data_IF_812079639945
#
_entry.id   IF_812079639945
#
_cell.length_a   1.000
_cell.length_b   1.000
_cell.length_c   1.000
_cell.angle_alpha   90.00
_cell.angle_beta   90.00
_cell.angle_gamma   90.00
#
_symmetry.space_group_name_H-M   'P 1'
#
loop_
_entity.id
_entity.type
_entity.pdbx_description
1 polymer ?
#
# COMPACT_ATOMS: atom_id res chain seq x y z
N UNK A 1 -11.83 17.58 -13.54
CA UNK A 1 -12.25 17.82 -12.28
C UNK A 1 -12.86 16.98 -11.21
N UNK A 2 -12.59 16.23 -10.58
CA UNK A 2 -13.52 15.57 -10.24
C UNK A 2 -13.75 16.22 -8.77
N UNK A 3 -15.05 16.53 -9.16
CA UNK A 3 -15.13 17.63 -7.58
C UNK A 3 -15.87 15.86 -6.58
N UNK A 4 -14.89 15.50 -5.62
CA UNK A 4 -15.40 14.61 -4.58
C UNK A 4 -16.01 15.88 -3.55
N UNK A 5 -17.46 15.13 -3.58
CA UNK A 5 -18.25 15.38 -2.54
C UNK A 5 -17.39 15.91 -1.43
N UNK A 6 -17.44 16.47 -0.51
CA UNK A 6 -17.02 16.89 1.39
C UNK A 6 -17.30 16.15 1.65
N UNK A 7 -16.58 14.97 2.34
CA UNK A 7 -16.98 14.32 3.52
C UNK A 7 -16.74 14.86 4.45
N UNK A 8 -17.80 14.72 6.12
CA UNK A 8 -17.22 15.76 6.82
C UNK A 8 -15.92 15.02 7.27
N UNK A 9 -15.48 13.80 6.95
CA UNK A 9 -14.28 13.48 7.69
C UNK A 9 -13.19 14.00 6.94
N UNK A 10 -13.24 14.16 5.71
CA UNK A 10 -11.78 14.97 4.89
C UNK A 10 -11.66 15.87 5.64
N UNK A 11 -12.63 16.91 6.12
CA UNK A 11 -12.17 18.13 7.72
C UNK A 11 -11.57 17.50 8.75
N UNK A 12 -11.72 16.46 8.88
CA UNK A 12 -10.56 15.95 10.21
C UNK A 12 -9.24 15.50 10.06
N UNK A 13 -8.91 15.91 8.85
CA UNK A 13 -7.23 15.41 8.16
C UNK A 13 -6.73 16.75 8.64
N UNK A 14 -5.90 16.26 9.19
CA UNK A 14 -4.67 17.65 9.53
C UNK A 14 -3.82 17.49 9.15
N UNK A 15 -3.46 16.55 8.11
CA UNK A 15 -1.92 16.60 7.49
C UNK A 15 -1.71 15.15 6.59
N UNK A 16 -0.74 15.27 6.05
CA UNK A 16 0.00 13.82 5.42
C UNK A 16 1.80 13.32 5.88
N UNK A 17 1.44 12.34 6.11
CA UNK A 17 2.57 11.61 7.22
C UNK A 17 3.03 10.94 6.35
N UNK A 18 4.69 10.84 5.46
CA UNK A 18 5.17 10.00 4.37
C UNK A 18 6.26 9.33 4.56
N UNK A 19 6.16 8.06 4.59
CA UNK A 19 7.02 6.79 5.54
C UNK A 19 7.82 6.74 4.11
N UNK A 20 8.84 6.83 4.13
CA UNK A 20 10.28 6.13 3.30
C UNK A 20 10.10 4.99 3.05
N UNK A 21 10.02 4.24 1.06
CA UNK A 21 10.19 3.20 1.46
C UNK A 21 11.81 3.24 0.66
N UNK A 22 12.66 2.33 1.16
CA UNK A 22 14.23 2.40 1.08
C UNK A 22 14.72 1.14 0.29
N UNK A 23 15.69 1.32 -0.99
CA UNK A 23 15.96 0.50 -1.85
C UNK A 23 17.43 -0.38 -0.91
N UNK A 24 17.26 -0.90 -0.72
CA UNK A 24 18.53 -1.76 0.09
C UNK A 24 19.63 -1.77 -0.79
N UNK A 25 19.90 -2.03 -2.25
CA UNK A 25 21.11 -1.78 -2.80
C UNK A 25 21.77 -0.24 -2.93
N UNK A 26 20.72 0.98 -3.22
CA UNK A 26 21.39 2.26 -2.92
C UNK A 26 21.13 3.15 -2.05
N UNK A 27 20.51 2.48 -0.59
CA UNK A 27 20.39 3.26 0.42
C UNK A 27 19.61 4.22 0.43
N UNK A 28 18.87 4.55 -1.03
CA UNK A 28 17.97 5.59 -0.93
C UNK A 28 16.48 5.25 -0.86
N UNK A 29 15.72 6.49 -0.31
CA UNK A 29 14.66 6.04 -0.24
C UNK A 29 14.17 6.28 -1.68
N UNK A 30 13.20 5.68 -2.43
CA UNK A 30 12.80 5.10 -3.88
C UNK A 30 11.14 5.87 -4.12
N UNK A 31 10.59 5.28 -2.76
CA UNK A 31 9.27 5.89 -3.18
C UNK A 31 8.84 6.67 -1.40
N UNK A 32 7.28 6.94 -0.88
CA UNK A 32 6.96 7.24 0.45
C UNK A 32 5.21 6.46 0.38
N UNK A 33 5.27 5.76 1.28
CA UNK A 33 4.19 5.75 1.21
C UNK A 33 3.14 6.88 2.28
N UNK A 34 2.12 7.15 1.84
CA UNK A 34 1.43 8.30 2.28
C UNK A 34 0.23 8.03 3.03
N UNK A 35 0.27 8.39 4.34
CA UNK A 35 -0.26 8.23 5.55
C UNK A 35 -1.43 9.45 6.00
N UNK A 36 -2.57 9.43 6.34
CA UNK A 36 -3.44 10.76 6.28
C UNK A 36 -2.88 11.10 8.15
N UNK A 37 -2.84 12.15 8.17
CA UNK A 37 -2.96 12.49 10.06
C UNK A 37 -4.55 12.89 10.36
N UNK A 38 -4.81 12.64 11.78
CA UNK A 38 -6.10 13.33 12.14
C UNK A 38 -5.69 13.50 13.64
N UNK A 39 -5.68 14.50 14.06
CA UNK A 39 -5.50 14.77 16.03
C UNK A 39 -6.59 13.85 16.85
N UNK A 40 -5.67 13.05 17.57
CA UNK A 40 -6.32 12.65 18.81
C UNK A 40 -7.20 11.38 18.31
N UNK A 41 -7.17 10.84 17.31
CA UNK A 41 -7.42 9.63 17.06
C UNK A 41 -6.53 8.28 16.50
N UNK A 42 -7.11 7.40 17.59
CA UNK A 42 -6.60 5.82 16.82
C UNK A 42 -6.95 5.95 15.59
N UNK A 43 -5.85 6.08 13.94
CA UNK A 43 -5.87 5.45 12.75
C UNK A 43 -6.29 4.02 12.30
N UNK A 44 -5.78 3.27 13.16
CA UNK A 44 -6.23 1.76 13.04
C UNK A 44 -7.71 1.63 13.50
N UNK A 45 -7.95 1.97 14.41
CA UNK A 45 -9.51 2.09 15.20
C UNK A 45 -10.50 2.69 14.00
N UNK A 46 -9.80 3.58 13.34
CA UNK A 46 -10.58 4.78 12.19
C UNK A 46 -10.65 4.10 11.18
N UNK A 47 -9.63 3.79 10.70
CA UNK A 47 -9.63 2.91 9.53
C UNK A 47 -10.60 1.72 9.24
N UNK A 48 -10.47 0.23 10.45
CA UNK A 48 -11.10 -0.84 10.57
C UNK A 48 -12.99 -0.41 10.28
N UNK A 49 -13.09 0.93 10.94
CA UNK A 49 -14.73 1.07 11.65
C UNK A 49 -14.83 2.30 10.50
N UNK A 50 -14.32 2.74 9.53
CA UNK A 50 -14.69 3.32 8.30
C UNK A 50 -15.63 3.31 7.48
N UNK A 51 -17.07 3.58 6.66
CA UNK A 51 -17.53 3.02 5.37
C UNK A 51 -16.67 2.93 4.45
N UNK A 52 -16.53 1.72 4.12
CA UNK A 52 -15.76 1.55 2.39
C UNK A 52 -15.50 2.56 1.81
N UNK A 53 -16.47 3.87 1.37
CA UNK A 53 -17.24 4.81 0.71
C UNK A 53 -15.39 5.97 1.01
N UNK A 54 -15.93 5.77 2.01
CA UNK A 54 -14.62 7.12 3.25
C UNK A 54 -13.27 6.78 2.63
N UNK A 55 -12.89 5.41 2.53
CA UNK A 55 -11.37 4.84 2.62
C UNK A 55 -11.38 5.40 0.73
N UNK A 56 -12.47 5.27 -0.01
CA UNK A 56 -11.85 5.98 -1.67
C UNK A 56 -12.08 7.25 -1.49
N UNK A 57 -12.54 7.79 -0.67
CA UNK A 57 -12.86 9.23 -0.81
C UNK A 57 -11.49 9.79 -0.39
N UNK A 58 -10.33 9.19 0.83
CA UNK A 58 -9.28 9.76 1.32
C UNK A 58 -8.40 9.31 0.13
N UNK A 59 -8.37 8.38 -0.32
CA UNK A 59 -7.40 7.87 -1.76
C UNK A 59 -7.75 8.84 -2.82
N UNK A 60 -8.28 9.53 -3.19
CA UNK A 60 -8.61 10.24 -4.97
C UNK A 60 -8.06 11.68 -3.84
N UNK A 61 -8.72 12.34 -2.60
CA UNK A 61 -8.00 13.02 -1.59
C UNK A 61 -6.33 13.21 -2.04
N UNK A 62 -5.91 11.91 -1.51
CA UNK A 62 -4.34 11.86 -1.38
C UNK A 62 -3.91 12.29 -2.53
N UNK A 63 -4.44 11.54 -3.62
CA UNK A 63 -4.04 11.41 -5.29
C UNK A 63 -3.88 12.84 -5.78
N UNK A 64 -5.04 13.48 -5.55
CA UNK A 64 -5.33 14.57 -5.89
C UNK A 64 -4.02 15.90 -5.28
N UNK A 65 -4.46 15.95 -4.04
CA UNK A 65 -2.91 16.58 -3.72
C UNK A 65 -1.94 16.19 -3.97
N UNK A 66 -1.58 15.09 -3.50
CA UNK A 66 -0.06 14.39 -4.60
C UNK A 66 0.67 14.80 -5.68
N UNK A 67 -0.39 14.63 -6.53
CA UNK A 67 0.07 15.05 -8.18
C UNK A 67 -0.04 16.67 -8.14
N UNK A 68 -0.62 17.41 -7.24
CA UNK A 68 -0.25 18.59 -7.22
C UNK A 68 0.63 19.56 -6.87
N UNK A 69 1.49 18.43 -6.05
CA UNK A 69 2.97 18.83 -5.58
C UNK A 69 3.67 18.77 -6.96
N UNK A 70 5.08 20.13 -6.43
CA UNK A 70 5.71 20.45 -7.48
C UNK A 70 6.86 19.36 -7.31
N UNK A 71 7.27 18.48 -6.61
CA UNK A 71 8.51 17.25 -6.08
C UNK A 71 7.57 16.58 -7.47
N UNK A 72 8.55 15.67 -7.95
CA UNK A 72 8.06 14.09 -8.89
C UNK A 72 8.20 13.23 -8.20
N UNK A 73 7.92 12.98 -6.90
CA UNK A 73 8.06 11.97 -6.31
C UNK A 73 7.43 10.66 -6.51
N UNK A 74 7.81 9.11 -5.84
CA UNK A 74 6.65 8.27 -5.96
C UNK A 74 6.11 7.91 -4.92
N UNK A 75 4.36 7.95 -4.92
CA UNK A 75 3.69 7.73 -3.59
C UNK A 75 2.92 6.30 -3.82
N UNK A 76 2.84 5.30 -2.45
CA UNK A 76 1.90 4.77 -2.31
C UNK A 76 0.95 4.89 -1.52
N UNK A 77 -0.45 4.73 -1.73
CA UNK A 77 -1.39 4.93 -1.14
C UNK A 77 -2.25 3.77 -0.92
N UNK A 78 -2.68 3.53 0.45
CA UNK A 78 -3.86 2.10 1.07
C UNK A 78 -4.97 2.59 0.05
N UNK A 79 -5.39 1.23 -0.34
CA UNK A 79 -7.03 0.97 -0.97
C UNK A 79 -7.36 -0.33 -0.06
N UNK A 80 -8.49 -0.61 0.24
CA UNK A 80 -9.26 -1.70 1.22
C UNK A 80 -9.24 -2.12 -0.61
N UNK A 81 -8.65 -3.76 -0.26
CA UNK A 81 -9.13 -5.43 -1.10
C UNK A 81 -10.97 -4.55 -1.84
N UNK A 82 -12.19 -4.34 -0.74
CA UNK A 82 -13.30 -4.63 -1.65
C UNK A 82 -13.83 -3.22 -2.49
N UNK A 83 -12.73 -2.35 -2.56
CA UNK A 83 -12.71 -1.11 -3.36
C UNK A 83 -12.72 -1.85 -4.91
N UNK A 84 -11.50 -3.08 -4.91
CA UNK A 84 -11.54 -3.67 -6.45
C UNK A 84 -12.59 -4.55 -6.87
N UNK A 85 -14.01 -4.06 -5.99
CA UNK A 85 -15.53 -5.11 -6.26
C UNK A 85 -16.20 -3.88 -7.14
N UNK A 86 -15.92 -2.42 -6.81
CA UNK A 86 -16.60 -1.54 -7.16
C UNK A 86 -16.66 -1.00 -8.40
N UNK A 87 -16.96 -1.17 -9.35
CA UNK A 87 -17.37 -0.58 -10.54
C UNK A 87 -16.67 1.08 -11.33
N UNK A 88 -17.53 1.65 -9.70
CA UNK A 88 -17.40 2.78 -9.94
C UNK A 88 -16.00 3.31 -9.67
N UNK A 89 -15.06 2.28 -8.58
CA UNK A 89 -14.40 2.58 -7.56
C UNK A 89 -12.93 2.77 -9.43
N UNK A 90 -13.06 1.09 -9.61
CA UNK A 90 -12.53 1.14 -11.11
C UNK A 90 -12.58 1.68 -11.69
N UNK A 91 -13.76 2.66 -12.37
CA UNK A 91 -13.83 3.38 -13.09
C UNK A 91 -13.20 4.45 -13.05
N UNK A 92 -13.32 5.32 -11.81
CA UNK A 92 -12.66 6.18 -11.06
C UNK A 92 -10.96 6.41 -11.42
N UNK A 93 -10.37 5.16 -10.78
CA UNK A 93 -8.95 4.84 -10.83
C UNK A 93 -8.90 4.85 -12.23
N UNK A 94 -8.76 4.17 -13.37
CA UNK A 94 -8.78 4.00 -14.73
C UNK A 94 -9.00 5.62 -15.14
N UNK A 95 -9.75 6.65 -14.43
CA UNK A 95 -9.88 8.37 -15.18
C UNK A 95 -8.75 8.84 -15.04
N UNK A 96 -8.16 8.90 -13.53
CA UNK A 96 -7.02 9.20 -12.89
C UNK A 96 -5.93 9.44 -14.03
N UNK A 97 -5.84 11.11 -13.85
CA UNK A 97 -4.30 10.91 -14.78
C UNK A 97 -2.85 11.33 -13.72
N UNK A 98 -2.00 10.76 -14.83
CA UNK A 98 -0.63 11.14 -14.11
C UNK A 98 -0.03 10.03 -13.07
N UNK A 99 -0.90 9.12 -13.02
CA UNK A 99 -0.94 7.38 -12.42
C UNK A 99 0.08 6.73 -12.25
N UNK A 100 0.73 7.09 -12.78
CA UNK A 100 2.62 6.80 -13.04
C UNK A 100 3.48 7.50 -11.88
N UNK A 101 3.02 8.03 -11.34
CA UNK A 101 3.27 8.89 -9.68
C UNK A 101 2.85 8.03 -8.33
N UNK A 102 2.12 7.43 -8.48
CA UNK A 102 1.23 6.75 -7.72
C UNK A 102 1.24 5.37 -7.78
N UNK A 103 1.31 4.45 -6.79
CA UNK A 103 1.26 3.04 -6.51
C UNK A 103 0.04 2.71 -5.63
N UNK A 104 -0.64 1.73 -6.21
CA UNK A 104 -1.98 1.39 -4.87
C UNK A 104 -1.71 -0.09 -4.53
N UNK A 105 -1.79 0.65 -3.01
CA UNK A 105 -1.35 -0.84 -1.86
C UNK A 105 -2.78 -1.73 -1.73
N UNK A 106 -2.95 -2.69 -1.67
CA UNK A 106 -4.06 -3.41 -1.48
C UNK A 106 -4.40 -3.85 0.35
N UNK A 107 -4.60 -3.28 0.94
CA UNK A 107 -5.02 -3.26 2.36
C UNK A 107 -5.85 -4.87 2.31
N UNK A 108 -5.69 -5.55 3.77
CA UNK A 108 -6.94 -6.54 4.35
C UNK A 108 -6.56 -7.81 3.26
N UNK A 109 -5.28 -8.67 3.45
CA UNK A 109 -5.02 -9.32 2.69
C UNK A 109 -5.87 -11.09 3.07
N UNK A 110 -6.56 -10.98 4.42
CA UNK A 110 -7.44 -11.74 4.96
C UNK A 110 -8.92 -11.76 4.16
N UNK A 111 -9.43 -10.62 3.81
CA UNK A 111 -10.40 -10.23 3.11
C UNK A 111 -10.08 -10.87 2.00
N UNK A 112 -9.31 -10.64 0.52
CA UNK A 112 -9.04 -11.26 -0.45
C UNK A 112 -8.85 -12.87 -0.35
N UNK A 113 -8.54 -13.18 0.53
CA UNK A 113 -8.47 -14.87 0.60
C UNK A 113 -10.06 -15.59 1.13
N UNK A 114 -11.02 -14.66 1.96
CA UNK A 114 -12.10 -15.08 1.85
C UNK A 114 -12.91 -14.56 0.82
N UNK A 115 -12.79 -13.86 0.22
CA UNK A 115 -13.99 -13.71 -0.82
C UNK A 115 -14.12 -15.28 -1.98
N UNK A 116 -15.58 -15.17 -2.28
CA UNK A 116 -15.99 -16.28 -3.14
C UNK A 116 -14.71 -16.36 -4.39
N UNK A 117 -15.20 -17.10 -5.48
CA UNK A 117 -14.45 -17.90 -5.97
C UNK A 117 -14.76 -16.37 -7.33
N UNK A 118 -16.03 -16.18 -7.35
CA UNK A 118 -16.65 -15.03 -8.27
C UNK A 118 -15.93 -13.70 -8.17
N UNK A 119 -15.71 -13.56 -6.80
CA UNK A 119 -15.72 -12.01 -6.30
C UNK A 119 -13.68 -12.23 -6.92
N UNK A 120 -13.32 -13.08 -6.37
CA UNK A 120 -11.69 -13.28 -6.60
C UNK A 120 -11.10 -13.24 -7.72
N UNK A 121 -12.58 -13.93 -9.43
CA UNK A 121 -12.11 -13.69 -10.47
C UNK A 121 -12.04 -12.30 -10.70
N UNK A 122 -13.76 -11.39 -9.89
CA UNK A 122 -13.38 -9.60 -10.36
C UNK A 122 -12.18 -9.19 -9.79
N UNK A 123 -11.69 -9.38 -8.97
CA UNK A 123 -10.55 -8.77 -8.84
C UNK A 123 -9.17 -8.73 -9.88
N UNK A 124 -9.44 -9.77 -9.79
CA UNK A 124 -8.46 -10.43 -10.98
C UNK A 124 -8.52 -9.58 -12.12
N UNK A 125 -9.49 -10.00 -13.00
CA UNK A 125 -9.52 -9.03 -14.02
C UNK A 125 -9.99 -7.38 -13.76
N UNK A 126 -10.00 -6.52 -12.58
CA UNK A 126 -9.81 -5.36 -12.15
C UNK A 126 -9.09 -4.70 -12.11
N UNK A 127 -7.57 -5.90 -11.50
CA UNK A 127 -6.38 -5.47 -11.57
C UNK A 127 -5.31 -5.81 -12.66
N UNK A 128 -5.87 -6.48 -13.54
CA UNK A 128 -5.59 -6.47 -15.04
C UNK A 128 -5.81 -5.37 -16.02
N UNK A 129 -7.42 -5.06 -16.02
CA UNK A 129 -7.83 -3.01 -16.16
C UNK A 129 -6.57 -2.41 -15.73
N UNK A 130 -6.75 -2.09 -14.72
CA UNK A 130 -5.80 -1.48 -13.44
C UNK A 130 -4.13 -1.54 -14.33
N UNK A 131 -3.52 -2.49 -14.48
CA UNK A 131 -2.25 -2.46 -15.15
C UNK A 131 -1.97 -2.05 -16.12
N UNK A 132 -3.31 -2.60 -17.43
CA UNK A 132 -2.80 -2.26 -18.31
C UNK A 132 -2.92 -0.54 -18.45
N UNK A 133 -3.69 0.16 -17.49
CA UNK A 133 -3.40 1.59 -17.60
C UNK A 133 -2.15 2.14 -16.61
N UNK A 134 -1.65 1.15 -16.24
CA UNK A 134 -0.23 2.09 -16.08
C UNK A 134 -0.63 1.62 -14.76
N UNK A 135 -0.78 1.27 -14.15
CA UNK A 135 -1.02 1.37 -12.45
C UNK A 135 -0.22 0.52 -11.65
N UNK A 136 1.14 0.69 -10.58
CA UNK A 136 1.66 -0.39 -10.36
C UNK A 136 0.88 -0.77 -9.02
N UNK A 137 0.67 -2.10 -8.65
CA UNK A 137 -0.25 -3.12 -7.84
C UNK A 137 0.93 -3.45 -6.28
N UNK A 138 1.01 -3.40 -5.23
CA UNK A 138 1.15 -3.89 -4.42
C UNK A 138 0.64 -4.19 -3.18
N UNK A 139 0.81 -5.65 -2.64
CA UNK A 139 -0.29 -6.07 -1.71
C UNK A 139 0.55 -5.92 -0.18
N UNK A 140 -0.12 -5.70 0.87
CA UNK A 140 0.12 -4.88 2.13
C UNK A 140 0.13 -6.20 2.77
N UNK A 141 1.05 -5.83 3.93
CA UNK A 141 0.54 -6.97 5.40
C UNK A 141 0.66 -8.67 4.86
N UNK A 142 1.44 -9.34 4.04
CA UNK A 142 1.21 -10.87 3.88
C UNK A 142 2.34 -10.64 4.93
N UNK A 143 1.64 -11.73 5.72
CA UNK A 143 2.40 -13.29 6.75
C UNK A 143 2.55 -14.14 6.54
N UNK A 144 3.39 -15.66 7.06
CA UNK A 144 3.37 -16.29 6.33
C UNK A 144 2.27 -17.07 6.53
N UNK A 145 1.56 -17.31 7.35
CA UNK A 145 0.28 -17.96 7.46
C UNK A 145 -0.53 -17.84 6.39
N UNK A 146 -0.88 -16.66 6.04
CA UNK A 146 -1.51 -16.17 4.37
C UNK A 146 -0.62 -16.75 3.07
N UNK A 147 0.89 -16.82 3.44
CA UNK A 147 1.59 -16.55 2.07
C UNK A 147 0.76 -18.09 1.24
N UNK A 148 0.67 -18.92 1.58
CA UNK A 148 -0.06 -20.23 0.41
C UNK A 148 -1.65 -19.67 -0.36
N UNK A 149 -2.17 -19.14 1.09
CA UNK A 149 -3.67 -18.67 0.16
C UNK A 149 -3.29 -17.94 -0.57
N UNK A 150 -2.85 -17.06 -0.51
CA UNK A 150 -2.27 -15.76 -1.30
C UNK A 150 -1.69 -16.72 -2.40
N UNK A 151 -0.51 -17.19 -2.95
CA UNK A 151 -0.06 -18.11 -4.05
C UNK A 151 -1.20 -18.17 -4.82
N UNK A 152 -2.29 -19.39 -3.86
CA UNK A 152 -3.38 -19.62 -4.85
C UNK A 152 -3.97 -18.86 -5.48
N UNK A 153 -4.67 -17.50 -4.99
CA UNK A 153 -4.82 -16.14 -6.02
C UNK A 153 -4.46 -15.66 -7.20
N UNK A 154 -2.97 -16.47 -7.39
CA UNK A 154 -2.34 -15.63 -8.51
C UNK A 154 -2.75 -14.35 -9.10
N UNK A 155 -3.00 -13.25 -8.51
CA UNK A 155 -3.00 -11.99 -8.15
C UNK A 155 -1.85 -11.50 -9.01
N UNK A 156 -2.29 -10.56 -10.15
CA UNK A 156 -1.39 -9.73 -10.88
C UNK A 156 -0.54 -8.39 -10.43
N UNK A 157 -0.17 -8.98 -9.36
CA UNK A 157 1.01 -7.61 -8.76
C UNK A 157 2.20 -7.46 -8.92
N UNK A 158 2.37 -6.41 -8.69
CA UNK A 158 4.22 -5.99 -8.70
C UNK A 158 4.97 -6.27 -7.46
N UNK A 159 4.52 -6.43 -6.33
CA UNK A 159 5.37 -6.69 -5.10
C UNK A 159 4.37 -7.02 -4.02
N UNK A 160 4.99 -7.34 -2.72
CA UNK A 160 4.52 -7.68 -1.67
C UNK A 160 4.95 -7.04 -0.71
N UNK A 161 4.74 -6.43 0.17
CA UNK A 161 4.98 -5.85 1.82
C UNK A 161 4.64 -7.38 2.57
N UNK A 162 5.38 -7.70 3.34
CA UNK A 162 5.63 -8.42 4.42
C UNK A 162 5.07 -7.82 5.90
N UNK A 163 4.70 -8.09 6.39
CA UNK A 163 3.88 -7.63 7.78
C UNK A 163 5.61 -7.61 8.80
N UNK A 164 5.28 -6.12 9.56
CA UNK A 164 6.63 -6.18 10.25
C UNK A 164 7.18 -7.50 11.42
N UNK A 165 6.17 -8.06 11.66
CA UNK A 165 5.75 -9.11 12.93
C UNK A 165 6.65 -10.80 12.54
N UNK A 166 6.74 -10.46 10.85
CA UNK A 166 7.63 -11.57 10.22
C UNK A 166 9.20 -11.55 11.21
N UNK A 167 9.86 -10.77 11.03
CA UNK A 167 10.92 -9.84 11.16
C UNK A 167 11.22 -10.38 12.44
N UNK A 168 10.13 -11.10 13.77
CA UNK A 168 10.97 -11.29 14.61
C UNK A 168 11.10 -13.19 15.11
N UNK A 169 10.61 -13.71 13.55
CA UNK A 169 11.15 -14.75 13.60
C UNK A 169 12.10 -15.60 12.50
N UNK A 170 13.23 -15.49 12.87
CA UNK A 170 14.42 -15.34 11.48
C UNK A 170 14.43 -16.68 10.36
N UNK A 171 14.25 -17.75 11.10
CA UNK A 171 14.67 -19.01 10.10
C UNK A 171 13.23 -19.00 9.33
N UNK A 172 12.12 -18.62 9.88
CA UNK A 172 10.95 -18.48 8.90
C UNK A 172 11.20 -17.54 7.98
N UNK A 173 11.38 -16.41 7.76
CA UNK A 173 11.73 -15.24 7.66
C UNK A 173 12.32 -15.79 6.09
N UNK A 174 13.43 -16.18 6.26
CA UNK A 174 14.51 -15.87 4.82
C UNK A 174 13.11 -16.89 3.82
N UNK A 175 12.97 -17.96 4.34
CA UNK A 175 11.48 -19.08 4.39
C UNK A 175 11.20 -18.67 3.09
N UNK A 176 9.99 -17.27 4.18
CA UNK A 176 8.87 -16.77 3.56
C UNK A 176 9.11 -15.75 2.13
N UNK A 177 10.32 -15.22 2.10
CA UNK A 177 10.82 -14.03 1.21
C UNK A 177 11.26 -14.67 0.04
N UNK A 178 12.14 -15.87 0.42
CA UNK A 178 11.99 -16.65 -0.92
C UNK A 178 10.70 -16.87 -1.43
N UNK A 179 9.96 -17.83 -0.74
CA UNK A 179 8.66 -18.37 -0.93
C UNK A 179 7.91 -17.18 -1.71
N UNK A 180 7.73 -15.73 -1.16
CA UNK A 180 6.97 -14.54 -1.73
C UNK A 180 7.80 -14.67 -3.07
N UNK A 181 8.63 -14.79 -3.28
CA UNK A 181 9.75 -14.12 -4.70
C UNK A 181 9.77 -15.60 -5.94
N UNK A 182 9.63 -16.34 -5.27
CA UNK A 182 9.28 -17.46 -6.19
C UNK A 182 7.81 -17.59 -6.52
N UNK A 183 6.84 -17.53 -5.85
CA UNK A 183 5.30 -18.09 -6.22
C UNK A 183 4.32 -16.71 -6.06
N UNK A 184 4.57 -16.01 -5.92
CA UNK A 184 4.09 -14.76 -5.50
C UNK A 184 4.11 -13.34 -6.39
N UNK A 185 5.46 -12.70 -5.84
CA UNK A 185 5.95 -11.59 -7.06
C UNK A 185 7.26 -11.33 -6.78
N UNK A 186 8.14 -11.03 -7.53
CA UNK A 186 9.34 -11.16 -7.29
C UNK A 186 9.85 -9.97 -6.05
N UNK A 187 9.00 -8.67 -6.10
CA UNK A 187 9.35 -7.62 -5.76
C UNK A 187 8.73 -7.70 -4.19
N UNK A 188 9.84 -7.33 -3.00
CA UNK A 188 9.60 -7.53 -1.72
C UNK A 188 9.75 -6.16 -1.03
N UNK A 189 8.92 -5.82 -0.37
CA UNK A 189 9.36 -5.05 0.93
C UNK A 189 9.47 -5.60 2.24
N UNK A 190 10.08 -5.10 3.12
CA UNK A 190 10.21 -5.92 4.70
C UNK A 190 9.46 -4.50 5.39
N UNK A 191 8.41 -4.70 5.85
CA UNK A 191 8.35 -3.39 7.19
C UNK A 191 8.95 -4.01 8.74
N UNK A 192 8.80 -3.01 9.22
CA UNK A 192 9.06 -2.86 10.62
C UNK A 192 10.54 -2.73 10.77
N UNK A 193 11.65 -2.53 10.04
CA UNK A 193 13.12 -2.55 10.25
C UNK A 193 12.99 -0.60 11.25
N UNK A 194 13.57 -1.27 12.69
CA UNK A 194 13.72 -0.17 13.57
C UNK A 194 15.38 0.09 13.80
N UNK A 195 15.88 -1.44 14.08
CA UNK A 195 17.37 -1.49 13.80
C UNK A 195 18.33 -2.11 12.78
N UNK A 196 19.69 -1.66 12.70
CA UNK A 196 20.20 -2.02 11.92
C UNK A 196 20.67 -3.37 12.22
N UNK A 197 20.21 -4.18 12.85
CA UNK A 197 19.85 -5.53 13.25
C UNK A 197 18.96 -6.07 12.08
N UNK A 198 17.97 -5.33 11.95
CA UNK A 198 16.58 -5.74 11.55
C UNK A 198 17.25 -5.44 9.72
N UNK A 199 17.53 -4.61 9.64
CA UNK A 199 18.10 -3.96 8.15
C UNK A 199 18.65 -4.89 7.89
N UNK A 200 19.82 -5.56 8.19
CA UNK A 200 21.06 -6.33 7.96
C UNK A 200 20.21 -8.31 7.45
N UNK A 201 19.26 -8.53 8.78
CA UNK A 201 18.06 -9.95 8.37
C UNK A 201 17.31 -9.20 6.75
N UNK A 202 16.92 -7.96 7.04
CA UNK A 202 16.18 -8.07 5.52
C UNK A 202 16.78 -7.73 4.20
N UNK A 203 18.44 -7.62 4.56
CA UNK A 203 19.05 -7.52 3.30
C UNK A 203 19.57 -9.28 3.17
N UNK A 204 19.87 -9.53 4.08
CA UNK A 204 20.36 -10.87 4.09
C UNK A 204 19.00 -11.81 3.59
N UNK A 205 18.15 -11.60 3.63
CA UNK A 205 16.67 -12.60 3.04
C UNK A 205 16.69 -12.45 1.38
N UNK A 206 17.30 -11.29 1.11
CA UNK A 206 17.26 -10.86 -0.17
C UNK A 206 16.20 -10.60 -0.86
N UNK A 207 15.21 -9.80 0.07
CA UNK A 207 14.28 -8.76 0.07
C UNK A 207 15.08 -7.47 -0.95
N UNK A 208 14.27 -6.48 -1.85
CA UNK A 208 14.89 -5.77 -2.19
C UNK A 208 14.83 -3.88 -1.48
N UNK A 209 13.60 -3.84 -0.88
CA UNK A 209 13.08 -3.02 -0.25
C UNK A 209 12.71 -3.11 1.33
N UNK A 210 12.88 -1.94 2.15
CA UNK A 210 12.41 -1.80 3.72
C UNK A 210 11.47 -0.65 3.89
N UNK A 211 10.81 -0.56 4.93
CA UNK A 211 10.08 0.29 5.55
C UNK A 211 10.12 0.15 7.03
N UNK A 212 10.36 1.45 7.99
CA UNK A 212 9.93 1.13 9.26
C UNK A 212 10.71 2.29 10.02
N UNK A 213 10.88 2.37 11.15
CA UNK A 213 11.14 3.49 12.26
C UNK A 213 12.99 3.85 11.89
N UNK A 214 13.59 3.00 11.26
CA UNK A 214 15.19 3.39 11.22
C UNK A 214 15.12 5.10 9.96
N UNK A 215 14.01 4.72 9.79
CA UNK A 215 14.44 5.91 8.78
C UNK A 215 13.57 7.10 8.87
N UNK A 216 13.49 8.60 8.86
CA UNK A 216 12.74 9.63 9.53
C UNK A 216 11.63 9.76 8.64
N UNK A 217 10.41 9.81 9.11
CA UNK A 217 9.45 10.54 8.22
C UNK A 217 9.16 11.48 8.17
N UNK A 218 8.43 12.04 6.90
CA UNK A 218 8.40 13.50 6.91
C UNK A 218 6.80 13.57 6.92
N UNK A 219 6.47 15.08 7.21
CA UNK A 219 5.20 15.57 7.33
C UNK A 219 4.70 16.93 6.81
N UNK A 220 3.68 16.89 6.03
CA UNK A 220 2.88 18.07 5.54
C UNK A 220 1.56 18.42 6.26
N UNK A 221 1.18 19.69 6.59
CA UNK A 221 0.15 19.85 6.89
C UNK A 221 -1.01 19.98 6.10
N UNK A 222 -1.76 20.13 6.41
CA UNK A 222 -3.60 19.81 5.34
C UNK A 222 -3.34 21.56 5.44
N UNK A 223 -3.54 22.58 6.05
CA UNK A 223 -3.16 23.82 5.38
C UNK A 223 -2.53 24.95 4.34
N UNK A 224 -1.32 23.34 3.98
CA UNK A 224 -0.43 23.99 2.42
C UNK A 224 -0.87 23.39 1.67
N UNK A 225 -1.82 22.31 1.98
CA UNK A 225 -2.81 21.96 0.60
C UNK A 225 -3.83 22.46 -0.04
N UNK A 226 -4.80 23.79 0.20
CA UNK A 226 -5.65 24.37 0.41
C UNK A 226 -5.99 25.59 -0.69
#
# INVERSE_FOLDING_TARGET
>A
MYTVLPSPMLHTITGLRFQPLVDFHSGQAVAHEVLVEIHNVNLDVLFASLPTRCALQIFFWQANTLLQMPDKGQYWLNLPADQLLDAKAIGLLLALRHQQRLTIEIQDPLTLIRMSATEQRRIHHALLQLKAAGWKIWLDDLTQDLADDYARLALPVDGIKLDRSELNTPARFDALVRFVREKIARAVVVEGIETAQDLERACASGAQFGQGFLWPESRIDASVTA
#
